data_IF_328468082360
#
_entry.id   IF_328468082360
#
_cell.length_a   1.000
_cell.length_b   1.000
_cell.length_c   1.000
_cell.angle_alpha   90.00
_cell.angle_beta   90.00
_cell.angle_gamma   90.00
#
_symmetry.space_group_name_H-M   'P 1'
#
loop_
_entity.id
_entity.type
_entity.pdbx_description
1 polymer ?
#
# COMPACT_ATOMS: atom_id res chain seq x y z
N UNK A 1 -22.37 -6.74 26.77
CA UNK A 1 -23.08 -7.06 25.47
C UNK A 1 -21.77 -7.64 24.77
N UNK A 2 -21.41 -8.40 23.97
CA UNK A 2 -20.34 -9.12 23.42
C UNK A 2 -20.62 -8.67 22.05
N UNK A 3 -20.11 -7.48 20.99
CA UNK A 3 -20.92 -7.61 19.60
C UNK A 3 -19.76 -8.67 19.01
N UNK A 4 -20.41 -9.45 18.17
CA UNK A 4 -20.08 -10.37 16.98
C UNK A 4 -19.08 -9.33 16.05
N UNK A 5 -17.49 -9.80 16.33
CA UNK A 5 -16.71 -9.39 15.55
C UNK A 5 -16.32 -10.47 14.41
N UNK A 6 -16.37 -9.93 12.84
CA UNK A 6 -15.95 -10.48 12.04
C UNK A 6 -14.50 -10.36 11.41
N UNK A 7 -13.82 -11.03 11.42
CA UNK A 7 -11.98 -10.91 10.61
C UNK A 7 -11.83 -11.33 9.34
N UNK A 8 -12.08 -10.91 8.34
CA UNK A 8 -11.87 -11.67 6.92
C UNK A 8 -9.97 -11.34 6.64
N UNK A 9 -9.38 -12.28 5.81
CA UNK A 9 -8.03 -12.49 5.59
C UNK A 9 -8.10 -12.42 3.95
N UNK A 10 -7.66 -11.60 3.87
CA UNK A 10 -7.45 -11.82 2.44
C UNK A 10 -6.02 -12.44 1.91
N UNK A 11 -5.83 -13.54 0.96
CA UNK A 11 -4.89 -14.33 0.57
C UNK A 11 -4.85 -14.27 -1.27
N UNK A 12 -3.81 -14.12 -1.79
CA UNK A 12 -3.00 -13.63 -2.91
C UNK A 12 -2.18 -13.84 -2.98
N UNK A 13 -1.70 -13.58 -4.64
CA UNK A 13 -0.15 -13.60 -4.91
C UNK A 13 0.87 -12.86 -3.86
N UNK A 14 2.04 -13.56 -3.47
CA UNK A 14 3.38 -12.81 -2.44
C UNK A 14 4.69 -12.77 -2.89
N UNK A 15 5.40 -12.44 -3.06
CA UNK A 15 6.65 -12.16 -3.34
C UNK A 15 8.04 -12.92 -2.39
N UNK A 16 7.45 -13.41 -1.37
CA UNK A 16 8.48 -13.98 0.49
C UNK A 16 9.56 -15.10 -0.40
N UNK A 17 8.99 -16.09 -1.09
CA UNK A 17 9.77 -17.27 -1.76
C UNK A 17 11.64 -16.19 -2.27
N UNK A 18 11.13 -15.10 -2.91
CA UNK A 18 12.13 -14.10 -3.77
C UNK A 18 12.43 -12.79 -3.47
N UNK A 19 11.97 -12.58 -1.64
CA UNK A 19 13.01 -11.00 -1.34
C UNK A 19 14.12 -11.32 -1.92
N UNK A 20 15.16 -12.06 -1.61
CA UNK A 20 16.63 -12.18 -1.68
C UNK A 20 17.05 -11.74 -3.03
N UNK A 21 15.98 -12.52 -4.04
CA UNK A 21 16.50 -12.19 -5.44
C UNK A 21 16.65 -10.80 -6.12
N UNK A 22 17.66 -10.47 -6.50
CA UNK A 22 17.53 -9.38 -7.68
C UNK A 22 16.78 -9.52 -8.66
N UNK A 23 16.92 -10.60 -9.26
CA UNK A 23 15.76 -10.40 -10.36
C UNK A 23 14.72 -11.20 -10.44
N UNK A 24 14.24 -10.95 -9.61
CA UNK A 24 12.49 -11.99 -9.84
C UNK A 24 11.89 -12.42 -10.87
N UNK A 25 11.68 -13.45 -10.85
CA UNK A 25 10.85 -14.04 -11.83
C UNK A 25 8.97 -13.51 -11.70
N UNK A 26 8.03 -13.47 -12.88
CA UNK A 26 6.89 -12.72 -12.86
C UNK A 26 5.96 -13.62 -11.56
N UNK A 27 5.27 -13.57 -10.70
CA UNK A 27 4.48 -14.20 -10.30
C UNK A 27 3.13 -13.49 -10.76
N UNK A 28 1.95 -14.28 -10.29
CA UNK A 28 0.92 -14.43 -10.53
C UNK A 28 -0.06 -12.51 -10.30
N UNK A 29 -0.03 -11.87 -11.67
CA UNK A 29 -0.97 -10.47 -10.99
C UNK A 29 -2.85 -10.96 -10.63
N UNK A 30 -2.92 -10.68 -9.86
CA UNK A 30 -4.94 -11.02 -9.20
C UNK A 30 -5.28 -10.15 -10.47
N UNK A 31 -6.66 -10.68 -10.83
CA UNK A 31 -8.03 -9.81 -12.04
C UNK A 31 -8.35 -8.70 -10.40
N UNK A 32 -8.02 -7.63 -10.76
CA UNK A 32 -9.04 -6.68 -10.18
C UNK A 32 -9.44 -5.44 -11.23
N UNK A 33 -10.95 -5.01 -10.82
CA UNK A 33 -11.49 -4.80 -9.45
C UNK A 33 -11.82 -6.03 -8.96
N UNK A 34 -11.79 -6.71 -8.11
CA UNK A 34 -12.98 -7.26 -7.04
C UNK A 34 -13.47 -7.52 -6.27
N UNK A 35 -14.85 -7.93 -6.17
CA UNK A 35 -15.97 -7.68 -5.18
C UNK A 35 -16.14 -8.67 -4.31
N UNK A 36 -16.28 -8.58 -3.22
CA UNK A 36 -16.55 -9.83 -1.95
C UNK A 36 -17.47 -8.92 -1.00
N UNK A 37 -18.40 -10.24 -0.85
CA UNK A 37 -19.65 -9.76 0.32
C UNK A 37 -19.43 -11.41 1.07
N UNK A 38 -20.12 -10.29 2.44
CA UNK A 38 -20.17 -11.04 3.56
C UNK A 38 -21.34 -10.91 3.86
N UNK A 39 -22.34 -12.72 3.80
CA UNK A 39 -23.72 -12.38 3.77
C UNK A 39 -24.02 -13.23 5.72
N UNK A 40 -24.82 -12.54 6.11
CA UNK A 40 -25.17 -12.73 7.48
C UNK A 40 -26.51 -13.52 7.04
N UNK A 41 -26.71 -14.63 7.64
CA UNK A 41 -27.82 -15.63 7.69
C UNK A 41 -28.60 -15.73 9.02
N UNK A 42 -30.09 -15.69 9.38
CA UNK A 42 -30.73 -15.95 10.35
C UNK A 42 -30.47 -17.70 10.56
N UNK A 43 -29.73 -17.86 11.77
CA UNK A 43 -29.82 -19.69 12.00
C UNK A 43 -30.63 -20.50 11.74
N UNK A 44 -31.98 -19.91 12.52
CA UNK A 44 -33.27 -20.91 12.16
C UNK A 44 -34.20 -20.78 10.91
N UNK A 45 -34.15 -19.55 9.88
CA UNK A 45 -34.56 -19.69 8.55
C UNK A 45 -33.89 -19.67 7.28
N UNK A 46 -32.43 -19.20 7.73
CA UNK A 46 -31.33 -19.33 6.03
C UNK A 46 -31.46 -18.07 5.64
N UNK A 47 -32.65 -17.14 6.00
CA UNK A 47 -32.69 -15.61 5.27
C UNK A 47 -31.28 -15.16 5.46
N UNK A 48 -31.07 -13.96 4.63
CA UNK A 48 -29.91 -13.30 4.71
C UNK A 48 -30.75 -12.05 5.08
N UNK A 49 -30.36 -11.68 6.55
CA UNK A 49 -30.40 -10.66 7.11
C UNK A 49 -29.22 -9.33 7.25
N UNK A 50 -28.05 -9.98 6.86
CA UNK A 50 -27.08 -8.47 6.59
C UNK A 50 -26.09 -8.80 5.70
N UNK A 51 -25.80 -8.22 4.67
CA UNK A 51 -24.87 -7.72 3.76
C UNK A 51 -23.49 -6.60 4.03
N UNK A 52 -22.51 -7.35 3.63
CA UNK A 52 -21.18 -6.56 3.68
C UNK A 52 -20.83 -6.79 2.58
N UNK A 53 -20.40 -5.38 1.82
CA UNK A 53 -19.91 -5.68 0.64
C UNK A 53 -18.53 -4.93 0.41
N UNK A 54 -17.47 -5.20 -0.21
CA UNK A 54 -16.21 -4.22 -0.41
C UNK A 54 -15.47 -4.98 -1.93
N UNK A 55 -15.00 -3.68 -2.21
CA UNK A 55 -14.40 -3.96 -3.43
C UNK A 55 -12.46 -3.61 -3.34
N UNK A 56 -12.11 -4.62 -3.66
CA UNK A 56 -10.54 -4.84 -3.74
C UNK A 56 -10.28 -4.35 -5.06
N UNK A 57 -9.03 -3.12 -4.91
CA UNK A 57 -9.01 -2.35 -5.76
C UNK A 57 -7.64 -2.62 -6.29
N UNK A 58 -6.72 -2.42 -5.35
CA UNK A 58 -5.22 -2.89 -5.70
C UNK A 58 -4.82 -3.62 -5.03
N UNK A 59 -3.74 -4.31 -5.32
CA UNK A 59 -2.94 -5.70 -4.83
C UNK A 59 -1.16 -4.75 -4.60
N UNK A 60 -0.99 -5.43 -2.97
CA UNK A 60 0.62 -4.83 -2.77
C UNK A 60 1.07 -5.94 -2.38
N UNK A 61 2.64 -6.19 -2.82
CA UNK A 61 3.47 -6.76 -2.99
C UNK A 61 4.38 -6.06 -2.53
N UNK A 62 5.42 -6.42 -1.11
CA UNK A 62 6.91 -6.06 -0.53
C UNK A 62 8.23 -6.70 -0.99
N UNK A 63 9.24 -6.19 -0.85
CA UNK A 63 10.27 -6.74 -0.54
C UNK A 63 10.80 -6.54 1.11
N UNK A 64 11.36 -7.28 1.30
CA UNK A 64 11.74 -7.32 3.23
C UNK A 64 12.82 -6.69 3.24
N UNK A 65 13.51 -6.76 2.01
CA UNK A 65 15.00 -5.83 2.70
C UNK A 65 15.25 -4.57 2.03
N UNK A 66 15.55 -3.84 2.28
CA UNK A 66 16.59 -2.48 1.96
C UNK A 66 16.65 -2.08 0.62
N UNK A 67 16.25 -1.80 -0.64
CA UNK A 67 16.61 -1.19 -1.69
C UNK A 67 17.73 0.08 -1.59
N UNK A 68 18.81 -0.48 -1.72
CA UNK A 68 20.02 0.91 -1.29
C UNK A 68 18.97 2.12 -2.50
N UNK A 69 19.11 1.48 -3.62
CA UNK A 69 18.59 2.15 -4.88
C UNK A 69 17.33 2.05 -5.11
N UNK A 70 16.09 3.40 -5.49
CA UNK A 70 15.13 2.95 -5.91
C UNK A 70 14.94 2.15 -7.86
N UNK A 71 16.07 2.47 -8.05
CA UNK A 71 16.12 1.90 -9.47
C UNK A 71 15.93 0.33 -9.73
N UNK A 72 16.76 0.03 -8.22
CA UNK A 72 16.78 -1.46 -8.10
C UNK A 72 15.02 -2.22 -7.52
N UNK A 73 14.44 -1.07 -6.69
CA UNK A 73 13.23 -1.56 -6.69
C UNK A 73 12.37 -1.60 -7.48
N UNK A 74 12.90 -0.37 -8.52
CA UNK A 74 11.56 -0.13 -9.57
C UNK A 74 11.74 -1.44 -10.70
N UNK A 75 12.77 -1.98 -11.30
CA UNK A 75 13.64 -3.25 -11.53
C UNK A 75 12.68 -4.70 -10.92
N UNK A 76 12.66 -4.48 -9.89
CA UNK A 76 12.38 -5.55 -9.22
C UNK A 76 11.00 -5.99 -9.10
N UNK A 77 9.80 -4.67 -9.21
CA UNK A 77 8.87 -4.40 -9.62
C UNK A 77 8.31 -4.83 -11.10
N UNK A 78 9.36 -4.64 -11.67
CA UNK A 78 8.91 -4.89 -13.88
C UNK A 78 9.34 -6.30 -13.73
N UNK A 79 10.10 -6.72 -12.58
CA UNK A 79 10.09 -8.04 -13.20
C UNK A 79 9.17 -9.34 -12.81
N UNK A 80 8.45 -8.82 -10.80
CA UNK A 80 7.37 -9.75 -10.84
C UNK A 80 6.12 -10.09 -11.49
N UNK A 81 6.18 -8.66 -12.54
CA UNK A 81 4.73 -8.29 -13.55
C UNK A 81 4.07 -6.80 -13.13
N UNK A 82 4.57 -6.20 -12.02
CA UNK A 82 3.87 -5.31 -11.32
C UNK A 82 4.55 -3.73 -11.51
N UNK A 83 3.96 -2.53 -10.80
CA UNK A 83 5.03 -1.62 -11.11
C UNK A 83 4.71 -1.33 -9.25
N UNK A 84 5.97 -0.20 -9.44
CA UNK A 84 6.28 1.02 -8.68
C UNK A 84 4.78 1.57 -7.97
N UNK A 85 4.44 1.67 -7.01
CA UNK A 85 3.20 2.60 -6.36
C UNK A 85 4.18 4.43 -7.02
N UNK A 86 2.52 4.89 -7.11
CA UNK A 86 3.02 6.08 -6.84
C UNK A 86 2.92 6.33 -5.49
N UNK A 87 2.95 8.22 -4.95
CA UNK A 87 2.74 8.44 -3.45
C UNK A 87 1.17 8.77 -3.18
N UNK A 88 0.27 8.55 -4.57
CA UNK A 88 -1.15 8.73 -4.30
C UNK A 88 -1.86 7.61 -4.10
N UNK A 89 -0.67 6.23 -4.24
CA UNK A 89 -1.60 4.68 -3.85
C UNK A 89 -0.90 4.24 -2.68
N UNK A 90 -0.07 5.48 -1.86
CA UNK A 90 0.05 4.98 -0.58
C UNK A 90 0.08 5.34 0.40
N UNK A 91 -0.66 7.09 0.11
CA UNK A 91 -0.61 8.00 1.38
C UNK A 91 -1.77 9.28 1.03
N UNK A 92 -2.44 9.66 1.54
CA UNK A 92 -2.98 11.50 1.56
C UNK A 92 -2.34 12.31 1.87
N UNK A 93 -1.47 12.07 2.37
CA UNK A 93 -0.50 13.04 2.89
C UNK A 93 -0.48 14.63 2.12
N UNK A 94 -0.87 15.75 2.50
CA UNK A 94 -0.80 16.99 1.39
C UNK A 94 0.81 17.52 1.47
N UNK A 95 0.83 17.47 0.28
CA UNK A 95 1.65 18.22 -0.10
C UNK A 95 1.64 20.14 0.24
N UNK A 96 2.98 20.76 0.09
CA UNK A 96 3.03 22.03 0.62
C UNK A 96 3.14 22.72 1.92
N UNK A 97 2.45 21.67 2.94
CA UNK A 97 2.49 21.67 4.43
C UNK A 97 3.62 21.79 4.85
N UNK A 98 4.48 21.09 4.20
CA UNK A 98 5.99 20.89 5.10
C UNK A 98 6.75 20.73 3.83
N UNK A 99 8.11 21.40 4.28
CA UNK A 99 9.28 21.56 2.82
C UNK A 99 9.90 20.31 2.71
N UNK A 100 8.98 19.23 3.63
CA UNK A 100 9.81 17.94 3.14
C UNK A 100 9.11 16.90 2.00
N UNK A 101 7.76 17.48 1.67
CA UNK A 101 6.89 17.11 0.28
C UNK A 101 6.56 18.37 -0.27
N UNK A 102 7.19 19.15 -1.17
CA UNK A 102 6.70 20.28 -1.42
C UNK A 102 5.42 19.67 -2.62
N UNK A 103 4.57 20.55 -2.77
CA UNK A 103 3.93 20.42 -4.09
C UNK A 103 4.92 21.25 -5.10
N UNK A 104 5.17 19.69 -5.99
CA UNK A 104 5.80 19.64 -7.49
C UNK A 104 5.60 18.90 -8.38
N UNK A 105 5.54 19.31 -9.85
CA UNK A 105 5.40 18.23 -10.70
C UNK A 105 3.66 17.48 -10.60
N UNK A 106 2.86 18.40 -10.27
CA UNK A 106 1.76 17.56 -9.70
C UNK A 106 1.69 16.10 -8.76
N UNK A 107 2.28 16.21 -7.99
CA UNK A 107 3.13 15.34 -7.03
C UNK A 107 2.59 15.44 -5.86
N UNK A 108 1.24 14.69 -5.43
CA UNK A 108 0.64 14.84 -4.42
C UNK A 108 -0.07 13.45 -3.68
N UNK A 109 -0.34 13.74 -2.64
CA UNK A 109 -1.26 12.61 -1.73
C UNK A 109 -2.88 12.00 -2.67
N UNK A 110 -3.07 11.01 -2.29
CA UNK A 110 -4.20 10.95 -2.99
C UNK A 110 -5.26 11.82 -1.75
N UNK A 111 -6.67 11.36 -2.44
CA UNK A 111 -8.12 12.14 -2.24
C UNK A 111 -8.94 11.42 -1.36
N UNK A 112 -9.03 11.65 -0.41
CA UNK A 112 -9.54 12.98 -0.03
C UNK A 112 -8.12 13.39 0.46
N UNK A 113 -7.80 14.40 0.58
CA UNK A 113 -6.35 14.97 1.28
C UNK A 113 -6.66 14.94 3.08
N UNK A 114 -5.21 15.04 3.61
CA UNK A 114 -4.98 15.20 4.83
C UNK A 114 -5.00 16.57 5.07
N UNK A 115 -4.60 17.12 6.07
CA UNK A 115 -4.17 18.84 6.61
C UNK A 115 -2.49 18.70 6.52
N UNK A 116 -2.08 17.50 6.83
CA UNK A 116 -0.69 17.61 6.81
C UNK A 116 0.16 16.83 5.98
N UNK A 117 1.73 16.67 6.39
CA UNK A 117 2.30 15.88 5.72
C UNK A 117 2.30 13.92 6.54
N UNK A 118 1.36 13.58 6.65
CA UNK A 118 1.00 12.74 6.99
C UNK A 118 -0.65 12.40 6.61
N UNK A 119 -0.75 11.00 6.51
CA UNK A 119 -1.87 10.29 6.37
C UNK A 119 -3.17 10.48 7.32
N UNK A 120 -4.48 10.97 6.83
CA UNK A 120 -5.75 10.49 7.29
C UNK A 120 -6.24 9.65 7.22
N UNK A 121 -7.01 8.61 7.98
CA UNK A 121 -7.64 7.06 7.87
C UNK A 121 -9.11 7.97 7.11
N UNK A 122 -9.06 7.22 5.61
CA UNK A 122 -9.69 7.35 4.65
C UNK A 122 -9.87 6.02 3.62
N UNK A 123 -11.16 5.59 3.51
CA UNK A 123 -11.24 4.86 2.21
C UNK A 123 -10.61 5.36 0.87
N UNK A 124 -10.24 4.48 0.06
CA UNK A 124 -9.94 5.32 -1.29
C UNK A 124 -8.75 5.73 -0.75
N UNK A 125 -7.75 6.25 -0.09
CA UNK A 125 -6.94 7.67 0.48
C UNK A 125 -5.48 6.82 0.21
N UNK A 126 -5.27 5.46 -0.06
CA UNK A 126 -3.44 4.83 -0.27
C UNK A 126 -3.65 4.00 0.80
N UNK A 127 -2.39 3.20 0.59
CA UNK A 127 -2.55 1.95 1.29
C UNK A 127 -2.38 2.33 2.42
N UNK A 128 -1.09 2.88 3.07
CA UNK A 128 -1.10 3.24 4.29
C UNK A 128 -2.14 4.39 4.99
N UNK A 129 -3.02 5.04 3.91
CA UNK A 129 -4.00 5.64 5.05
C UNK A 129 -4.86 4.93 5.02
N UNK A 130 -5.34 3.57 4.35
CA UNK A 130 -6.46 2.95 4.28
C UNK A 130 -6.05 1.29 5.41
N UNK A 131 -4.82 1.09 6.05
CA UNK A 131 -4.38 0.07 6.36
C UNK A 131 -4.01 0.46 7.58
N UNK A 132 -3.14 1.42 7.68
CA UNK A 132 -2.64 1.88 8.89
C UNK A 132 -1.33 1.91 8.79
N UNK A 133 -1.09 1.09 10.54
CA UNK A 133 0.79 0.62 11.35
C UNK A 133 0.41 -0.62 10.27
N UNK A 134 0.88 -1.11 9.44
CA UNK A 134 0.58 -2.58 8.95
C UNK A 134 1.60 -3.77 9.30
N UNK A 135 2.81 -2.82 10.27
CA UNK A 135 3.74 -3.81 10.47
C UNK A 135 3.31 -3.87 11.62
N UNK A 136 2.43 -3.36 12.42
CA UNK A 136 1.84 -3.65 14.05
C UNK A 136 0.51 -4.18 14.38
N UNK A 137 -0.49 -4.30 13.05
CA UNK A 137 -1.31 -4.79 13.31
C UNK A 137 -1.46 -6.15 12.13
N UNK A 138 -1.07 -5.82 11.17
CA UNK A 138 -0.98 -7.29 10.58
C UNK A 138 0.39 -8.19 10.57
N UNK A 139 1.02 -8.33 11.47
CA UNK A 139 2.27 -9.17 11.52
C UNK A 139 2.23 -10.22 10.30
N UNK A 140 2.16 -10.54 9.62
CA UNK A 140 1.45 -11.77 9.09
C UNK A 140 2.45 -10.91 7.87
N UNK A 141 1.88 -10.60 7.37
CA UNK A 141 2.11 -9.57 5.97
C UNK A 141 3.53 -9.41 6.12
N UNK A 142 4.39 -9.15 6.72
CA UNK A 142 5.96 -9.46 6.93
C UNK A 142 6.26 -7.73 6.42
N UNK A 143 5.26 -6.42 6.73
CA UNK A 143 5.74 -5.35 6.45
C UNK A 143 6.60 -4.73 7.81
N UNK A 144 8.20 -4.23 7.63
CA UNK A 144 8.65 -3.65 8.11
C UNK A 144 8.13 -2.24 8.84
N UNK A 145 8.60 -1.27 9.85
CA UNK A 145 7.91 -0.02 10.22
C UNK A 145 9.33 0.68 9.27
N UNK A 146 8.93 1.48 8.17
CA UNK A 146 9.87 1.94 7.14
C UNK A 146 9.86 2.99 6.21
N UNK A 147 10.70 3.44 5.28
CA UNK A 147 10.47 4.04 4.06
C UNK A 147 10.00 2.84 3.25
N UNK A 148 9.06 3.09 1.95
CA UNK A 148 8.85 2.63 0.93
C UNK A 148 8.73 3.52 -0.22
N UNK A 149 9.66 2.72 -1.25
CA UNK A 149 9.70 4.03 -2.26
C UNK A 149 8.85 4.11 -3.41
N UNK A 150 8.48 5.04 -3.52
CA UNK A 150 7.24 6.13 -4.82
C UNK A 150 8.07 5.84 -6.14
N UNK A 151 7.66 5.86 -7.57
CA UNK A 151 7.23 5.99 -8.34
C UNK A 151 8.09 7.76 -8.72
N UNK A 152 7.08 8.49 -8.40
CA UNK A 152 7.50 9.63 -8.51
C UNK A 152 8.51 10.30 -8.42
N UNK A 153 9.39 11.03 -8.88
CA UNK A 153 10.41 11.42 -9.19
C UNK A 153 10.70 13.36 -9.33
N UNK A 154 11.58 14.18 -8.48
CA UNK A 154 11.91 15.26 -8.36
C UNK A 154 12.93 15.48 -9.49
N UNK A 155 12.89 16.30 -9.78
CA UNK A 155 14.28 16.84 -10.75
C UNK A 155 15.54 16.20 -10.56
N UNK A 156 16.63 15.79 -11.01
CA UNK A 156 17.85 15.35 -10.83
C UNK A 156 17.48 14.27 -9.78
N UNK A 157 18.52 13.82 -8.31
CA UNK A 157 18.53 12.46 -8.14
C UNK A 157 17.20 12.29 -6.34
N UNK A 158 16.90 13.77 -6.01
CA UNK A 158 15.91 13.73 -5.46
C UNK A 158 14.82 12.36 -5.18
N UNK A 159 14.22 11.74 -4.48
CA UNK A 159 13.16 10.51 -5.15
C UNK A 159 12.51 10.84 -3.34
N UNK A 160 11.30 10.56 -3.58
CA UNK A 160 9.70 10.18 -2.49
C UNK A 160 10.11 8.74 -1.89
N UNK A 161 9.64 8.74 -0.95
CA UNK A 161 9.27 7.51 -0.12
C UNK A 161 8.22 8.15 0.88
N UNK A 162 7.17 6.93 1.47
CA UNK A 162 6.27 7.10 2.03
C UNK A 162 6.66 5.79 3.66
N UNK A 163 7.06 6.75 4.60
CA UNK A 163 6.83 6.01 5.69
C UNK A 163 5.74 5.28 6.20
N UNK A 164 5.78 3.81 6.58
CA UNK A 164 4.95 3.26 7.00
C UNK A 164 3.82 2.94 8.00
N UNK A 165 4.82 4.16 9.02
CA UNK A 165 4.15 4.87 10.22
C UNK A 165 2.84 5.82 10.16
N UNK A 166 3.23 6.96 9.52
CA UNK A 166 2.38 7.61 9.64
C UNK A 166 1.73 8.21 7.84
N UNK A 167 2.48 7.82 7.44
CA UNK A 167 2.53 7.72 5.74
C UNK A 167 2.91 9.14 5.29
N UNK A 168 3.92 9.42 6.61
CA UNK A 168 4.70 11.06 5.96
C UNK A 168 5.47 11.01 4.80
N UNK A 169 5.46 11.80 3.67
CA UNK A 169 6.61 11.63 2.51
C UNK A 169 7.62 12.97 2.64
N UNK A 170 8.84 11.77 2.28
CA UNK A 170 10.17 12.70 2.40
C UNK A 170 10.69 12.36 1.50
N UNK A 171 11.92 12.81 1.56
CA UNK A 171 13.09 12.67 0.47
C UNK A 171 14.08 11.76 1.53
N UNK A 172 14.36 10.32 0.91
CA UNK A 172 15.12 9.51 1.57
C UNK A 172 16.47 9.15 0.03
N UNK A 173 17.39 8.36 0.82
CA UNK A 173 18.51 8.00 0.25
C UNK A 173 18.25 6.25 0.07
N UNK A 174 17.61 5.70 1.23
CA UNK A 174 17.04 4.42 1.55
C UNK A 174 15.70 3.93 1.67
N UNK A 175 15.21 2.95 1.15
CA UNK A 175 13.51 2.57 0.92
C UNK A 175 13.53 0.84 1.08
N UNK A 176 12.36 0.58 1.18
CA UNK A 176 11.74 -0.69 1.01
C UNK A 176 11.70 -1.01 -0.50
N UNK A 177 11.80 -2.15 -1.22
CA UNK A 177 10.69 -2.09 -2.18
C UNK A 177 9.22 -2.79 -1.89
N UNK A 178 8.15 -1.55 -2.86
CA UNK A 178 6.81 -1.83 -2.73
C UNK A 178 6.49 -1.75 -3.98
N UNK A 179 5.58 -2.93 -4.24
CA UNK A 179 5.09 -3.23 -5.78
C UNK A 179 3.53 -3.19 -5.87
N UNK A 180 2.37 -2.36 -6.67
CA UNK A 180 1.51 -2.55 -6.86
C UNK A 180 1.14 -3.38 -8.19
N UNK A 181 -0.40 -3.74 -8.48
CA UNK A 181 -1.29 -3.81 -9.36
C UNK A 181 -0.67 -2.95 -10.63
N UNK A 182 -0.34 -3.32 -11.72
CA UNK A 182 -0.20 -2.56 -12.97
C UNK A 182 -1.18 -1.45 -13.40
#
# INVERSE_FOLDING_TARGET
MVEPLVRVKLTGPEARNQWDNRNPSRITVPKLLQTFELVGRDINTGDEVVKYGFVLRQWFVHRNRDMRERGEALAWCNGLGYRMPRIRDLTNAKCGVDGRFPCVNSINGAAPSSSFNRYMRYIGAGFFAEWGLIYYYYRDAGFANDFYWASDVLSGSERFSVLSHDGSVRYTFHGRGLCTTP
#
